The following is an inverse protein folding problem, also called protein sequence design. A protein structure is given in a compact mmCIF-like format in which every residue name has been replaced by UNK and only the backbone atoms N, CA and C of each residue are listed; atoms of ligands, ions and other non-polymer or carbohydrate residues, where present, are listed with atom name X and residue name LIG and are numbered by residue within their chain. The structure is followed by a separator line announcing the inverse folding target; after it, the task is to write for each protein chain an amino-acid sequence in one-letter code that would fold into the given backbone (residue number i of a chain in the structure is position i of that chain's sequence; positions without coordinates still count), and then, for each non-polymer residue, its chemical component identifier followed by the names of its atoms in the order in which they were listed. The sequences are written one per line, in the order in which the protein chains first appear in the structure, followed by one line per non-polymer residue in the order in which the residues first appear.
data_IF_658660756881
#
_entry.id   IF_658660756881
#
_cell.length_a   1.000
_cell.length_b   1.000
_cell.length_c   1.000
_cell.angle_alpha   90.00
_cell.angle_beta   90.00
_cell.angle_gamma   90.00
#
_symmetry.space_group_name_H-M   'P 1'
#
loop_
_entity.id
_entity.type
_entity.pdbx_description
1 polymer ?
#
# COMPACT_ATOMS: atom_id res chain seq x y z
N UNK A 1 -27.84 -23.24 6.02
CA UNK A 1 -26.00 -22.81 5.38
C UNK A 1 -25.23 -23.10 6.05
N UNK A 2 -24.32 -24.07 5.54
CA UNK A 2 -23.13 -24.50 6.78
C UNK A 2 -22.27 -23.32 6.70
N UNK A 3 -22.14 -23.13 8.00
CA UNK A 3 -21.06 -22.36 8.21
C UNK A 3 -19.75 -23.00 7.91
N UNK A 4 -18.83 -22.33 6.34
CA UNK A 4 -17.65 -23.03 6.16
C UNK A 4 -16.69 -22.31 7.59
N UNK A 5 -15.98 -23.31 8.28
CA UNK A 5 -14.71 -23.04 9.18
C UNK A 5 -13.66 -22.18 8.10
N UNK A 6 -13.56 -20.92 9.32
CA UNK A 6 -12.62 -19.84 8.71
C UNK A 6 -10.98 -20.59 9.02
N UNK A 7 -10.75 -20.77 7.75
CA UNK A 7 -9.00 -21.45 7.54
C UNK A 7 -8.23 -20.31 7.93
N UNK A 8 -7.44 -20.31 9.03
CA UNK A 8 -6.28 -19.31 9.65
C UNK A 8 -5.85 -19.05 8.42
N UNK A 9 -5.42 -17.69 8.04
CA UNK A 9 -4.30 -17.68 6.58
C UNK A 9 -2.94 -18.57 7.08
N UNK A 10 -2.54 -18.85 5.98
CA UNK A 10 -0.68 -19.12 6.31
C UNK A 10 0.07 -17.97 7.13
N UNK A 11 1.00 -18.83 7.79
CA UNK A 11 1.86 -18.24 8.70
C UNK A 11 2.33 -16.82 8.09
N UNK A 12 3.05 -17.28 6.43
CA UNK A 12 3.31 -16.49 5.38
C UNK A 12 2.43 -15.37 4.84
N UNK A 13 1.05 -15.42 4.30
CA UNK A 13 0.36 -14.04 4.87
C UNK A 13 0.05 -13.45 5.81
N UNK A 14 -0.11 -13.88 6.45
CA UNK A 14 -0.22 -13.36 8.29
C UNK A 14 0.93 -12.04 8.09
N UNK A 15 2.42 -13.03 7.96
CA UNK A 15 3.19 -11.95 8.21
C UNK A 15 3.40 -10.79 7.06
N UNK A 16 2.56 -11.47 5.78
CA UNK A 16 2.94 -10.14 4.54
C UNK A 16 1.92 -9.00 5.15
N UNK A 17 0.66 -9.72 5.78
CA UNK A 17 0.10 -8.13 6.00
C UNK A 17 0.60 -7.48 7.27
N UNK A 18 1.25 -8.08 8.21
CA UNK A 18 2.37 -7.02 9.14
C UNK A 18 3.03 -6.45 8.59
N UNK A 19 3.92 -6.81 7.57
CA UNK A 19 4.51 -6.34 6.75
C UNK A 19 4.54 -5.34 5.61
N UNK A 20 2.71 -5.45 4.93
CA UNK A 20 2.18 -4.73 4.79
C UNK A 20 2.00 -3.42 5.52
N UNK A 21 1.12 -3.72 6.72
CA UNK A 21 0.52 -2.62 7.14
C UNK A 21 2.12 -1.87 7.93
N UNK A 22 3.38 -1.96 8.07
CA UNK A 22 4.51 -1.40 8.26
C UNK A 22 4.77 -0.54 6.86
N UNK A 23 4.71 -0.93 6.01
CA UNK A 23 5.29 -0.27 4.43
C UNK A 23 4.03 0.68 4.77
N UNK A 24 2.87 0.78 4.69
CA UNK A 24 1.26 1.56 4.80
C UNK A 24 1.89 2.53 5.20
N UNK A 25 1.93 2.14 6.78
CA UNK A 25 2.45 3.57 7.85
C UNK A 25 4.16 4.10 7.31
N UNK A 26 4.58 3.50 6.81
CA UNK A 26 6.00 4.23 5.67
C UNK A 26 6.09 5.18 4.59
N UNK A 27 4.45 4.40 3.73
CA UNK A 27 3.96 5.46 2.65
C UNK A 27 3.46 6.75 3.51
N UNK A 28 2.49 6.64 4.68
CA UNK A 28 1.50 7.46 5.39
C UNK A 28 2.46 8.83 5.70
N UNK A 29 3.68 8.08 6.46
CA UNK A 29 4.57 8.89 6.78
C UNK A 29 5.35 10.13 6.11
N UNK A 30 5.69 9.58 4.48
CA UNK A 30 6.46 10.08 3.68
C UNK A 30 4.77 11.05 3.23
N UNK A 31 3.94 10.94 3.03
CA UNK A 31 2.60 11.77 2.29
C UNK A 31 2.29 13.01 3.45
N UNK A 32 2.09 12.33 4.64
CA UNK A 32 2.07 13.87 5.41
C UNK A 32 3.21 14.35 5.83
N UNK A 33 4.79 13.72 5.57
CA UNK A 33 5.44 14.73 5.34
C UNK A 33 5.76 15.64 4.44
N UNK A 34 5.53 15.22 2.84
CA UNK A 34 4.88 16.08 2.16
C UNK A 34 4.07 17.09 2.16
N UNK A 35 3.49 16.64 2.57
CA UNK A 35 1.61 17.76 3.04
C UNK A 35 2.39 18.66 3.99
N UNK A 36 2.97 18.19 4.84
CA UNK A 36 3.55 19.69 6.15
C UNK A 36 4.74 20.30 5.66
N UNK A 37 5.43 19.90 4.11
CA UNK A 37 6.67 20.35 3.78
C UNK A 37 7.89 20.16 4.33
N UNK A 38 8.47 19.19 4.83
CA UNK A 38 9.32 18.58 5.54
C UNK A 38 10.49 18.09 4.77
N UNK A 39 11.66 18.64 4.97
CA UNK A 39 12.69 18.42 4.27
C UNK A 39 13.11 16.50 3.92
N UNK A 40 13.00 15.76 4.95
CA UNK A 40 13.30 14.91 4.50
C UNK A 40 12.38 13.90 3.52
N UNK A 41 11.68 14.14 3.29
CA UNK A 41 10.59 14.17 2.60
C UNK A 41 10.23 14.30 0.82
N UNK A 42 11.63 15.21 0.89
CA UNK A 42 11.78 16.12 -0.80
C UNK A 42 12.85 14.95 -1.57
N UNK A 43 13.62 14.04 -1.28
CA UNK A 43 14.51 13.52 -1.76
C UNK A 43 13.29 11.87 -2.41
N UNK A 44 12.43 11.96 -1.26
CA UNK A 44 11.87 10.51 -1.64
C UNK A 44 10.13 10.67 -1.92
N UNK A 45 10.22 11.93 -2.40
CA UNK A 45 8.91 12.16 -3.31
C UNK A 45 8.68 12.97 -4.35
N UNK A 46 8.35 12.39 -5.97
CA UNK A 46 8.62 13.21 -6.70
C UNK A 46 9.46 12.80 -7.45
N UNK A 47 10.46 12.40 -7.55
CA UNK A 47 11.93 11.99 -8.32
C UNK A 47 13.16 13.08 -7.25
N UNK A 48 12.53 13.70 -6.40
CA UNK A 48 13.78 14.88 -5.42
C UNK A 48 13.43 15.92 -6.30
N UNK A 49 12.34 16.38 -6.86
CA UNK A 49 12.42 17.81 -7.92
C UNK A 49 12.03 18.43 -7.02
N UNK A 50 12.12 18.96 -6.20
CA UNK A 50 11.37 20.17 -5.89
C UNK A 50 11.81 20.74 -4.26
N UNK A 51 12.80 21.84 -4.34
CA UNK A 51 12.96 22.79 -3.25
C UNK A 51 11.98 22.87 -2.20
N UNK A 52 10.80 23.09 -2.60
CA UNK A 52 9.33 23.06 -1.74
C UNK A 52 8.53 22.69 -2.42
N UNK A 53 7.13 22.15 -1.25
CA UNK A 53 6.22 21.00 -1.89
C UNK A 53 5.12 21.94 -2.60
N UNK A 54 5.15 22.34 -3.84
CA UNK A 54 3.73 23.15 -4.54
C UNK A 54 2.26 23.05 -3.69
N UNK A 55 1.69 24.33 -3.52
CA UNK A 55 0.80 23.97 -2.45
C UNK A 55 -0.82 22.94 -2.84
N UNK A 56 -0.49 22.65 -4.12
CA UNK A 56 -1.43 21.63 -5.38
C UNK A 56 -0.49 20.51 -4.65
N UNK A 57 0.38 19.82 -4.65
CA UNK A 57 0.81 18.71 -4.51
C UNK A 57 0.62 18.15 -3.20
N UNK A 58 0.97 19.47 -2.14
CA UNK A 58 0.65 18.96 -0.84
C UNK A 58 -0.88 18.53 -0.62
N UNK A 59 -1.71 19.41 -0.90
CA UNK A 59 -3.39 18.84 -1.25
C UNK A 59 -3.38 17.30 -1.76
N UNK A 60 -2.91 16.78 -3.08
CA UNK A 60 -2.70 15.68 -3.69
C UNK A 60 -2.55 14.55 -2.77
N UNK A 61 -0.90 14.61 -2.41
CA UNK A 61 -0.34 13.95 -1.10
C UNK A 61 -1.43 13.96 0.27
N UNK A 62 -2.41 15.01 0.66
CA UNK A 62 -2.93 14.99 1.67
C UNK A 62 -4.05 13.76 1.58
N UNK A 63 -4.60 13.82 0.46
CA UNK A 63 -5.86 13.14 -0.13
C UNK A 63 -5.06 11.23 0.23
N UNK A 64 -3.72 11.47 -0.36
CA UNK A 64 -3.16 9.99 -0.47
C UNK A 64 -2.90 9.37 0.73
N UNK A 65 -2.64 10.12 1.80
CA UNK A 65 -2.43 10.24 3.33
C UNK A 65 -3.89 8.92 4.13
N UNK A 66 -5.28 9.52 3.24
CA UNK A 66 -6.02 8.98 3.91
C UNK A 66 -6.68 7.68 3.07
N UNK A 67 -6.20 7.86 1.73
CA UNK A 67 -6.00 6.55 1.43
C UNK A 67 -5.24 5.30 1.78
N UNK A 68 -4.39 5.69 2.06
CA UNK A 68 -3.02 4.58 2.75
C UNK A 68 -3.64 4.62 4.56
N UNK A 69 -4.76 5.52 5.14
CA UNK A 69 -5.56 5.24 6.07
C UNK A 69 -6.44 3.95 6.13
N UNK A 70 -7.05 4.53 4.62
CA UNK A 70 -8.29 3.21 4.11
C UNK A 70 -7.66 1.85 3.96
N UNK A 71 -6.50 1.79 3.48
CA UNK A 71 -5.55 0.51 3.02
C UNK A 71 -5.02 -0.49 4.25
N UNK A 72 -4.87 0.62 4.93
CA UNK A 72 -4.71 0.03 6.50
C UNK A 72 -5.78 -0.98 7.24
N UNK A 73 -6.85 -0.20 7.19
CA UNK A 73 -8.34 -0.60 7.60
C UNK A 73 -9.09 -1.73 6.82
N UNK A 74 -8.53 -1.78 5.96
CA UNK A 74 -9.01 -2.81 4.84
C UNK A 74 -7.77 -4.22 5.03
N UNK A 75 -6.73 -4.30 5.07
CA UNK A 75 -6.07 -4.81 5.33
C UNK A 75 -6.43 -5.82 6.85
N UNK A 76 -6.57 -4.71 7.80
CA UNK A 76 -6.57 -5.15 9.22
C UNK A 76 -8.51 -5.93 9.20
N UNK A 77 -8.80 -5.55 8.38
CA UNK A 77 -9.89 -6.32 8.72
C UNK A 77 -10.17 -7.26 8.17
N UNK A 78 -9.77 -7.30 6.07
CA UNK A 78 -9.24 -8.85 5.80
C UNK A 78 -8.53 -9.70 6.34
N UNK A 79 -7.78 -9.54 7.29
CA UNK A 79 -6.54 -10.64 8.06
C UNK A 79 -7.09 -11.92 8.52
N UNK A 80 -8.76 -11.51 8.96
CA UNK A 80 -9.58 -12.17 9.65
C UNK A 80 -11.13 -12.68 8.92
N UNK A 81 -11.56 -11.71 7.77
CA UNK A 81 -12.80 -11.58 7.08
C UNK A 81 -12.20 -11.94 5.85
N UNK A 82 -12.94 -13.08 5.29
CA UNK A 82 -13.01 -13.17 3.66
C UNK A 82 -13.30 -12.17 2.87
N UNK A 83 -12.96 -12.00 1.76
CA UNK A 83 -13.34 -10.79 0.84
C UNK A 83 -14.71 -11.12 -0.02
N UNK A 84 -15.48 -10.87 0.08
CA UNK A 84 -16.60 -10.67 -1.11
C UNK A 84 -16.51 -10.37 -2.80
N UNK A 85 -17.30 -10.70 -3.59
CA UNK A 85 -16.75 -10.88 -5.04
C UNK A 85 -16.32 -9.42 -5.06
N UNK A 86 -16.77 -8.02 -4.59
CA UNK A 86 -16.60 -7.03 -5.17
C UNK A 86 -15.02 -6.74 -4.28
N UNK A 87 -14.82 -7.06 -3.14
CA UNK A 87 -13.70 -6.41 -2.23
C UNK A 87 -12.59 -7.71 -3.23
N UNK A 88 -12.68 -9.16 -3.33
CA UNK A 88 -11.66 -9.33 -4.73
C UNK A 88 -11.20 -9.02 -5.78
N UNK A 89 -11.94 -8.21 -6.57
CA UNK A 89 -11.43 -7.44 -7.60
C UNK A 89 -11.11 -5.95 -6.87
N UNK A 90 -11.39 -5.33 -6.12
CA UNK A 90 -10.94 -4.07 -5.39
C UNK A 90 -9.57 -4.47 -4.73
N UNK A 91 -9.00 -5.62 -3.96
CA UNK A 91 -7.38 -5.80 -3.52
C UNK A 91 -6.92 -5.86 -4.60
N UNK A 92 -6.97 -6.54 -5.90
CA UNK A 92 -6.42 -6.97 -7.16
C UNK A 92 -6.31 -5.40 -7.67
N UNK A 93 -7.15 -5.03 -7.94
CA UNK A 93 -6.36 -3.71 -8.27
C UNK A 93 -6.03 -2.75 -7.66
N UNK A 94 -5.34 -2.79 -6.40
CA UNK A 94 -4.86 -2.25 -5.11
C UNK A 94 -3.69 -2.88 -5.40
N UNK A 95 -3.59 -4.28 -5.75
CA UNK A 95 -2.11 -4.57 -6.19
C UNK A 95 -1.07 -4.51 -7.41
N UNK A 96 -2.11 -4.14 -8.72
CA UNK A 96 -1.59 -3.82 -9.68
C UNK A 96 -1.40 -2.23 -9.28
N UNK A 97 -2.31 -1.75 -8.97
CA UNK A 97 -1.26 0.30 -8.93
C UNK A 97 -0.42 0.09 -8.30
N UNK A 98 -0.12 -0.84 -6.59
CA UNK A 98 1.30 -1.14 -6.31
C UNK A 98 2.15 -1.33 -7.36
N UNK A 99 2.13 -2.48 -8.12
CA UNK A 99 3.34 -3.21 -8.98
C UNK A 99 3.71 -1.81 -9.89
N UNK A 100 2.76 -1.07 -10.22
CA UNK A 100 3.06 0.46 -10.80
C UNK A 100 3.94 1.55 -10.36
N UNK A 101 3.36 1.27 -9.22
CA UNK A 101 3.83 2.18 -7.82
C UNK A 101 5.63 1.50 -8.38
N UNK A 102 5.89 0.18 -8.23
CA UNK A 102 7.23 -0.05 -7.55
C UNK A 102 7.96 -0.14 -8.66
N UNK A 103 7.76 0.14 -9.68
CA UNK A 103 8.13 0.20 -10.96
C UNK A 103 9.01 1.70 -11.19
N UNK A 104 7.74 2.52 -11.04
CA UNK A 104 7.99 3.74 -11.04
C UNK A 104 9.41 4.14 -10.06
N UNK A 105 8.73 3.70 -8.70
CA UNK A 105 9.87 3.95 -7.54
C UNK A 105 11.42 3.31 -7.96
N UNK A 106 11.41 2.03 -8.43
CA UNK A 106 12.69 1.73 -9.32
C UNK A 106 13.24 2.47 -10.16
N UNK A 107 12.33 3.41 -11.27
CA UNK A 107 13.23 3.96 -12.26
C UNK A 107 13.53 4.92 -11.52
N UNK A 108 13.16 6.13 -10.50
CA UNK A 108 13.31 7.39 -9.79
C UNK A 108 14.72 7.66 -10.43
N UNK A 109 14.85 8.82 -9.98
CA UNK A 109 16.65 9.72 -10.32
C UNK A 109 17.25 9.78 -9.02
N UNK A 110 15.77 9.64 -8.00
CA UNK A 110 16.47 10.29 -6.64
C UNK A 110 16.67 8.34 -6.23
N UNK A 111 18.27 8.37 -5.52
CA UNK A 111 18.60 7.04 -4.74
C UNK A 111 17.35 6.49 -3.53
N UNK A 112 17.00 7.68 -2.92
CA UNK A 112 16.00 7.32 -1.68
C UNK A 112 14.76 7.16 -2.19
N UNK A 113 14.01 7.64 -3.04
CA UNK A 113 12.98 7.30 -3.67
C UNK A 113 12.82 5.54 -4.52
N UNK A 114 14.00 5.16 -4.70
CA UNK A 114 14.39 3.87 -4.86
C UNK A 114 13.95 3.14 -3.94
N UNK A 115 14.57 3.32 -2.84
CA UNK A 115 14.19 2.17 -1.78
C UNK A 115 12.75 2.27 -1.33
N UNK A 116 12.01 3.12 -1.43
CA UNK A 116 10.10 2.94 -1.39
C UNK A 116 9.77 2.04 -2.58
N UNK A 117 10.96 1.49 -3.60
CA UNK A 117 10.01 0.52 -4.19
C UNK A 117 10.01 -1.04 -3.10
N UNK A 118 10.59 -1.09 -2.48
CA UNK A 118 10.14 -2.25 -1.27
C UNK A 118 9.25 -1.89 -0.62
N UNK A 119 9.09 -1.64 -0.01
CA UNK A 119 7.74 -1.27 0.93
C UNK A 119 6.67 -1.24 -0.39
N UNK A 120 6.23 -0.59 -1.56
CA UNK A 120 5.41 -0.56 -2.93
C UNK A 120 5.52 -2.47 -3.35
N UNK A 121 6.17 -2.99 -3.29
CA UNK A 121 6.30 -4.39 -3.61
C UNK A 121 5.45 -5.37 -2.12
N UNK A 122 6.08 -5.12 -1.18
CA UNK A 122 5.39 -5.33 0.26
C UNK A 122 4.01 -5.38 0.02
N UNK A 123 3.58 -4.16 0.04
CA UNK A 123 1.98 -3.85 -0.19
C UNK A 123 1.14 -4.82 -1.70
N UNK A 124 1.95 -4.74 -2.53
CA UNK A 124 1.74 -5.10 -4.26
C UNK A 124 1.33 -6.69 -3.60
N UNK A 125 2.77 -7.39 -3.26
CA UNK A 125 2.15 -8.74 -3.23
C UNK A 125 1.11 -8.90 -2.29
N UNK A 126 1.08 -8.58 -0.45
CA UNK A 126 0.17 -9.08 0.19
C UNK A 126 -1.30 -8.88 -0.60
N UNK A 127 -1.37 -7.76 -0.64
CA UNK A 127 -2.87 -7.29 -1.68
C UNK A 127 -3.50 -8.71 -2.68
N UNK A 128 -2.48 -8.82 -3.67
CA UNK A 128 -2.37 -10.05 -4.69
C UNK A 128 -2.90 -11.15 -3.68
N UNK A 129 -1.95 -11.84 -3.00
CA UNK A 129 -2.28 -13.17 -2.40
C UNK A 129 -3.44 -12.86 -1.72
N UNK A 130 -3.99 -11.89 -0.69
CA UNK A 130 -5.18 -11.80 -0.69
C UNK A 130 -6.07 -11.73 -0.99
N UNK A 131 -6.31 -11.63 -2.69
CA UNK A 131 -6.94 -11.48 -3.20
C UNK A 131 -7.18 -12.73 -4.18
N UNK A 132 -6.10 -13.73 -4.33
CA UNK A 132 -5.81 -15.14 -4.38
C UNK A 132 -6.76 -16.02 -3.42
N UNK A 133 -6.15 -15.67 -2.61
CA UNK A 133 -6.56 -16.81 -1.21
C UNK A 133 -8.29 -16.49 -1.13
N UNK A 134 -8.92 -15.73 -1.57
CA UNK A 134 -10.16 -15.42 -1.22
C UNK A 134 -11.20 -15.95 -2.81
N UNK A 135 -10.42 -16.27 -3.94
CA UNK A 135 -10.52 -16.59 -4.79
C UNK A 135 -10.57 -18.00 -5.05
N UNK A 136 -9.72 -18.60 -4.55
CA UNK A 136 -9.72 -19.91 -4.77
C UNK A 136 -10.52 -20.53 -3.66
N UNK A 137 -11.23 -20.35 -2.68
CA UNK A 137 -12.40 -20.16 -1.91
C UNK A 137 -13.79 -20.22 -2.55
N UNK A 138 -14.09 -19.43 -3.82
CA UNK A 138 -15.36 -19.59 -4.73
C UNK A 138 -15.73 -20.59 -5.83
#
# INVERSE_FOLDING_TARGET
MAHQPKRANSPLLTNLIYLAELALLYNAAILISVTLNLDWAKPRAAGGQFESFPIGIRFIYCGMFFGMIFLMLLLWRHRNIPLDAAGIRLTRIIGYVFIASTIVQLVSRSPEERTNALPASIISLTFFLISRRDREKK
#
